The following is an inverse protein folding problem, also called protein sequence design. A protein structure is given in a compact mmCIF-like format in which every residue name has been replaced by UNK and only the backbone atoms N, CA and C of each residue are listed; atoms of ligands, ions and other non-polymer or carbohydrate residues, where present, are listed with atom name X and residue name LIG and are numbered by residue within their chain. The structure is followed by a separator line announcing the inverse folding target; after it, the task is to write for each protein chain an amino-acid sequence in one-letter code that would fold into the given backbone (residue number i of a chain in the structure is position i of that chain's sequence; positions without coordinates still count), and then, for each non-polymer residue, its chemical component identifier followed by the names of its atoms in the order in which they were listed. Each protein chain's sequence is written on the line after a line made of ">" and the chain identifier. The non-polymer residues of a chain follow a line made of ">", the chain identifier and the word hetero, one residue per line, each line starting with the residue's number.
data_IF_577661016418
#
_entry.id   IF_577661016418
#
_cell.length_a   1.000
_cell.length_b   1.000
_cell.length_c   1.000
_cell.angle_alpha   90.00
_cell.angle_beta   90.00
_cell.angle_gamma   90.00
#
_symmetry.space_group_name_H-M   'P 1'
#
loop_
_entity.id
_entity.type
_entity.pdbx_description
1 polymer ?
#
# COMPACT_ATOMS: atom_id res chain seq x y z
N UNK A 1 38.73 22.08 -59.50
CA UNK A 1 37.54 21.00 -59.56
C UNK A 1 37.32 20.61 -58.45
N UNK A 2 37.09 20.70 -56.83
CA UNK A 2 37.12 19.83 -56.23
C UNK A 2 35.38 19.58 -55.15
N UNK A 3 35.46 18.08 -55.58
CA UNK A 3 34.25 17.39 -54.80
C UNK A 3 33.82 17.38 -53.77
N UNK A 4 32.77 18.60 -52.75
CA UNK A 4 32.30 18.52 -51.72
C UNK A 4 32.29 17.12 -51.54
N UNK A 5 32.84 16.32 -49.99
CA UNK A 5 32.14 15.27 -48.97
C UNK A 5 31.45 15.76 -48.67
N UNK A 6 30.21 15.23 -48.65
CA UNK A 6 28.72 14.99 -48.34
C UNK A 6 28.85 13.97 -46.78
N UNK A 7 29.60 14.70 -45.51
CA UNK A 7 29.10 14.14 -44.72
C UNK A 7 27.82 13.08 -44.26
N UNK A 8 27.08 12.46 -44.34
CA UNK A 8 25.69 12.45 -43.64
C UNK A 8 26.09 11.81 -42.26
N UNK A 9 25.64 12.98 -41.32
CA UNK A 9 25.98 12.55 -39.90
C UNK A 9 24.41 12.09 -39.59
N UNK A 10 24.47 10.37 -39.41
CA UNK A 10 23.28 9.68 -39.25
C UNK A 10 23.25 9.97 -37.42
N UNK A 11 22.44 10.93 -37.43
CA UNK A 11 22.02 11.14 -36.21
C UNK A 11 21.70 10.15 -35.04
N UNK A 12 22.36 9.74 -34.30
CA UNK A 12 21.85 8.58 -33.25
C UNK A 12 21.09 9.29 -32.43
N UNK A 13 19.49 8.93 -32.50
CA UNK A 13 19.12 9.24 -31.20
C UNK A 13 19.20 8.26 -30.63
N UNK A 14 19.59 8.94 -29.30
CA UNK A 14 19.46 8.09 -27.93
C UNK A 14 18.25 7.95 -27.56
N UNK A 15 17.29 7.05 -28.11
CA UNK A 15 16.06 6.49 -27.22
C UNK A 15 15.85 5.54 -26.52
N UNK A 16 15.80 6.41 -24.99
CA UNK A 16 15.32 6.02 -24.03
C UNK A 16 14.01 5.10 -24.07
N UNK A 17 13.80 3.85 -23.64
CA UNK A 17 12.38 2.97 -23.27
C UNK A 17 11.36 3.69 -22.79
N UNK A 18 10.53 3.39 -22.98
CA UNK A 18 9.18 3.88 -22.26
C UNK A 18 9.63 4.00 -21.00
N UNK A 19 8.72 5.60 -20.66
CA UNK A 19 8.85 6.14 -19.08
C UNK A 19 7.37 5.12 -18.71
N UNK A 20 7.38 4.74 -17.77
CA UNK A 20 6.63 4.36 -16.48
C UNK A 20 5.94 4.73 -15.35
N UNK A 21 4.44 5.17 -15.19
CA UNK A 21 3.76 5.75 -14.51
C UNK A 21 2.93 4.69 -13.28
N UNK A 22 3.30 4.48 -11.99
CA UNK A 22 2.07 3.79 -11.15
C UNK A 22 0.96 4.80 -10.16
N UNK A 23 -0.19 4.13 -10.80
CA UNK A 23 -1.10 5.00 -9.87
C UNK A 23 -2.03 3.89 -9.45
N UNK A 24 -2.31 4.09 -7.88
CA UNK A 24 -2.97 3.32 -6.89
C UNK A 24 -4.22 3.83 -6.65
N UNK A 25 -4.96 2.41 -6.06
CA UNK A 25 -6.52 2.48 -6.13
C UNK A 25 -6.47 3.41 -4.46
N UNK A 26 -5.40 3.32 -3.78
CA UNK A 26 -5.70 3.65 -2.20
C UNK A 26 -4.64 4.87 -2.67
N UNK A 27 -4.59 5.74 -1.44
CA UNK A 27 -3.87 6.46 -0.48
C UNK A 27 -2.26 5.76 -0.55
N UNK A 28 -1.30 6.13 -1.29
CA UNK A 28 0.10 5.88 -0.80
C UNK A 28 0.55 5.81 0.37
N UNK A 29 0.23 6.62 1.45
CA UNK A 29 0.95 6.83 2.48
C UNK A 29 0.35 5.78 3.29
N UNK A 30 -0.88 5.16 3.43
CA UNK A 30 -1.58 3.98 4.44
C UNK A 30 -2.49 3.24 3.65
N UNK A 31 -1.58 2.19 3.43
CA UNK A 31 -2.63 1.37 2.24
C UNK A 31 -2.76 0.12 3.07
N UNK A 32 -4.26 0.45 3.49
CA UNK A 32 -4.42 -1.01 4.16
C UNK A 32 -4.60 -2.34 3.63
N UNK A 33 -5.20 -3.12 4.35
CA UNK A 33 -5.52 -5.07 4.19
C UNK A 33 -6.85 -5.00 2.54
N UNK A 34 -6.27 -5.62 2.01
CA UNK A 34 -7.31 -6.08 0.97
C UNK A 34 -7.15 -5.77 -0.32
N UNK A 35 -7.52 -5.87 -1.30
CA UNK A 35 -6.96 -5.60 -2.64
C UNK A 35 -6.58 -4.09 -2.65
N UNK A 36 -5.72 -4.21 -3.69
CA UNK A 36 -4.77 -2.81 -4.02
C UNK A 36 -5.15 -2.79 -5.76
N UNK A 37 -5.57 -2.03 -6.44
CA UNK A 37 -5.35 -2.37 -7.91
C UNK A 37 -4.35 -1.43 -7.78
N UNK A 38 -3.14 -1.71 -8.81
CA UNK A 38 -2.19 -0.56 -9.18
C UNK A 38 -1.96 -0.97 -10.99
N UNK A 39 -1.84 0.23 -11.76
CA UNK A 39 -2.18 0.38 -12.95
C UNK A 39 -0.71 1.60 -13.43
N UNK A 40 0.00 0.41 -13.99
CA UNK A 40 1.04 0.91 -15.13
C UNK A 40 1.19 1.70 -16.07
N UNK A 41 0.86 2.66 -16.20
CA UNK A 41 0.82 3.34 -17.54
C UNK A 41 2.72 4.09 -18.44
N UNK A 42 2.36 3.65 -19.84
CA UNK A 42 3.35 4.03 -20.31
C UNK A 42 3.28 4.70 -21.32
N UNK A 43 4.69 5.68 -21.34
CA UNK A 43 4.75 6.77 -22.66
C UNK A 43 4.57 6.34 -23.93
N UNK A 44 4.97 4.85 -23.76
CA UNK A 44 4.65 4.13 -25.67
C UNK A 44 3.68 3.15 -25.42
N UNK A 45 3.40 2.60 -26.46
CA UNK A 45 2.69 1.14 -27.05
C UNK A 45 3.50 0.01 -26.54
N UNK A 46 3.31 -1.08 -25.97
CA UNK A 46 4.02 -2.61 -25.84
C UNK A 46 3.46 -2.77 -26.43
N UNK A 47 4.73 -4.20 -26.79
CA UNK A 47 4.11 -5.48 -27.63
C UNK A 47 4.47 -6.90 -26.76
N UNK A 48 5.56 -6.36 -25.60
CA UNK A 48 5.20 -7.37 -24.91
C UNK A 48 4.36 -7.35 -23.29
N UNK A 49 3.50 -7.90 -22.54
CA UNK A 49 3.47 -8.10 -21.07
C UNK A 49 4.47 -7.71 -20.00
N UNK A 50 4.50 -6.06 -19.49
CA UNK A 50 5.41 -6.03 -18.18
C UNK A 50 5.12 -6.95 -17.41
N UNK A 51 6.12 -7.21 -16.33
CA UNK A 51 5.92 -8.44 -15.28
C UNK A 51 5.97 -7.54 -14.10
N UNK A 52 5.49 -6.99 -12.51
CA UNK A 52 5.60 -6.57 -11.59
C UNK A 52 5.97 -7.56 -10.56
N UNK A 53 7.00 -7.09 -9.48
CA UNK A 53 7.07 -7.55 -8.70
C UNK A 53 6.95 -6.55 -7.45
N UNK A 54 6.73 -6.86 -6.08
CA UNK A 54 6.30 -6.58 -5.09
C UNK A 54 7.49 -7.05 -3.88
N UNK A 55 7.79 -6.13 -3.11
CA UNK A 55 8.75 -6.55 -1.77
C UNK A 55 8.01 -5.69 -0.85
N UNK A 56 7.55 -6.48 0.26
CA UNK A 56 6.93 -5.80 1.10
C UNK A 56 8.06 -6.41 2.92
N UNK A 57 8.08 -4.87 3.70
CA UNK A 57 8.63 -5.27 5.01
C UNK A 57 8.38 -6.68 5.69
N UNK A 58 9.40 -8.29 5.42
CA UNK A 58 9.45 -8.79 6.20
C UNK A 58 9.83 -10.40 5.14
N UNK A 59 9.28 -11.09 5.39
CA UNK A 59 9.30 -12.72 4.74
C UNK A 59 8.04 -12.58 3.64
N UNK A 60 7.36 -12.02 4.10
CA UNK A 60 5.50 -12.66 3.74
C UNK A 60 4.91 -11.76 2.71
N UNK A 61 3.99 -12.26 2.49
CA UNK A 61 3.14 -11.16 1.14
C UNK A 61 3.89 -10.50 0.42
N UNK A 62 5.36 -10.93 -0.07
CA UNK A 62 6.05 -10.41 -1.69
C UNK A 62 5.64 -10.86 -2.94
N UNK A 63 5.36 -10.24 -3.65
CA UNK A 63 5.38 -11.27 -4.88
C UNK A 63 6.26 -10.88 -6.09
N UNK A 64 6.89 -12.54 -6.27
CA UNK A 64 7.87 -12.53 -7.22
C UNK A 64 7.39 -11.76 -8.85
N UNK A 65 8.06 -11.83 -9.61
CA UNK A 65 7.74 -11.31 -11.03
C UNK A 65 6.76 -11.97 -11.70
N UNK A 66 5.57 -11.49 -11.24
CA UNK A 66 4.53 -12.02 -12.60
C UNK A 66 4.10 -11.05 -13.14
N UNK A 67 3.32 -11.58 -15.08
CA UNK A 67 2.61 -11.12 -15.80
C UNK A 67 1.41 -9.97 -15.27
N UNK A 68 1.94 -8.77 -15.74
CA UNK A 68 0.43 -7.89 -15.39
C UNK A 68 -0.71 -8.21 -16.14
N UNK A 69 -1.59 -7.63 -16.65
CA UNK A 69 -2.93 -7.75 -16.92
C UNK A 69 -3.14 -6.35 -17.62
N UNK A 70 -3.33 -7.22 -19.08
CA UNK A 70 -3.39 -5.96 -20.59
C UNK A 70 -4.75 -5.23 -19.79
N UNK A 71 -5.32 -3.76 -20.28
CA UNK A 71 -5.94 -3.54 -20.57
C UNK A 71 -6.65 -3.09 -22.19
N UNK A 72 -7.65 -2.18 -22.91
CA UNK A 72 -7.70 -2.24 -23.71
C UNK A 72 -7.04 -1.73 -24.71
N UNK A 73 -6.07 -0.76 -23.52
CA UNK A 73 -5.14 0.38 -24.28
C UNK A 73 -3.74 -0.66 -24.03
N UNK A 74 -2.63 -0.72 -24.98
CA UNK A 74 -1.43 -1.26 -25.14
C UNK A 74 -0.21 -0.72 -24.03
N UNK A 75 -0.60 0.48 -23.76
CA UNK A 75 -0.18 1.87 -23.17
C UNK A 75 -0.66 0.75 -21.20
N UNK A 76 -1.36 0.23 -21.06
CA UNK A 76 -2.04 0.48 -19.98
C UNK A 76 -2.12 -0.80 -18.96
N UNK A 77 -1.50 -1.29 -18.53
CA UNK A 77 -1.26 -2.72 -17.38
C UNK A 77 -1.84 -2.48 -15.94
N UNK A 78 -2.80 -3.59 -15.59
CA UNK A 78 -3.08 -3.46 -14.10
C UNK A 78 -2.35 -4.51 -13.60
N UNK A 79 -2.65 -4.53 -12.21
CA UNK A 79 -2.39 -5.78 -11.42
C UNK A 79 -2.88 -5.55 -10.35
N UNK A 80 -3.71 -6.39 -9.97
CA UNK A 80 -4.28 -6.48 -8.18
C UNK A 80 -3.55 -7.56 -7.31
N UNK A 81 -2.98 -6.92 -6.54
CA UNK A 81 -2.12 -7.05 -4.66
C UNK A 81 -3.40 -6.90 -3.74
N UNK A 82 -2.78 -8.27 -3.51
CA UNK A 82 -4.17 -8.73 -1.76
C UNK A 82 -3.07 -8.38 -0.81
N UNK A 83 -3.30 -7.24 -0.24
CA UNK A 83 -2.49 -6.97 0.88
C UNK A 83 -3.15 -7.90 2.12
N UNK A 84 -2.18 -8.57 1.95
CA UNK A 84 -2.42 -9.42 4.31
C UNK A 84 -2.67 -8.16 4.90
N UNK A 85 -3.29 -8.68 6.00
CA UNK A 85 -3.37 -8.07 6.95
C UNK A 85 -1.98 -8.44 8.10
N UNK A 86 -1.09 -7.70 8.72
CA UNK A 86 -0.38 -7.56 9.47
C UNK A 86 -0.14 -8.76 10.72
N UNK A 87 1.08 -10.23 10.77
CA UNK A 87 0.87 -10.62 11.48
C UNK A 87 2.14 -10.50 12.71
N UNK A 88 2.58 -9.14 12.63
CA UNK A 88 3.77 -8.95 13.80
C UNK A 88 5.03 -9.75 13.60
N UNK A 89 5.26 -10.84 12.70
CA UNK A 89 6.30 -11.45 12.36
C UNK A 89 6.95 -11.94 11.07
N UNK A 90 6.52 -12.03 10.14
CA UNK A 90 6.62 -12.29 8.89
C UNK A 90 6.17 -11.36 7.52
N UNK A 91 4.68 -10.90 8.04
CA UNK A 91 4.09 -9.51 7.24
C UNK A 91 3.92 -8.47 7.86
N UNK A 92 4.83 -7.45 7.78
CA UNK A 92 5.13 -6.58 8.47
C UNK A 92 4.81 -5.25 7.85
N UNK A 93 4.13 -4.27 8.31
CA UNK A 93 4.21 -2.97 7.80
C UNK A 93 5.18 -2.22 7.62
N UNK A 94 4.87 -1.30 6.89
CA UNK A 94 6.12 -0.18 6.83
C UNK A 94 6.19 -0.25 5.23
N UNK A 95 7.12 0.32 4.57
CA UNK A 95 7.31 0.76 2.94
C UNK A 95 7.92 -0.14 2.00
N UNK A 96 6.48 -0.47 1.45
CA UNK A 96 6.52 -1.46 0.52
C UNK A 96 7.34 -0.97 -1.40
N UNK A 97 7.88 -1.59 -1.73
CA UNK A 97 8.59 -1.77 -2.91
C UNK A 97 8.20 -1.94 -4.55
N UNK A 98 7.58 -1.36 -5.24
CA UNK A 98 7.44 -1.96 -6.69
C UNK A 98 8.21 -1.71 -8.00
N UNK A 99 8.44 -3.10 -8.81
CA UNK A 99 9.65 -3.05 -9.36
C UNK A 99 8.76 -3.28 -11.11
N UNK A 100 8.42 -2.75 -11.96
CA UNK A 100 7.91 -2.96 -13.28
C UNK A 100 9.53 -3.60 -14.26
N UNK A 101 9.21 -4.38 -14.97
CA UNK A 101 10.04 -4.97 -15.71
C UNK A 101 9.70 -5.61 -17.19
N UNK A 102 10.41 -5.87 -17.90
CA UNK A 102 10.01 -6.82 -19.33
C UNK A 102 8.81 -6.40 -20.08
N UNK A 103 8.58 -5.09 -19.95
CA UNK A 103 7.57 -4.04 -20.91
C UNK A 103 8.52 -3.85 -21.84
N UNK A 104 8.33 -4.46 -23.34
CA UNK A 104 8.98 -3.85 -24.38
C UNK A 104 8.09 -3.63 -25.56
N UNK A 105 8.61 -2.68 -26.24
CA UNK A 105 7.74 -1.96 -27.64
C UNK A 105 8.74 -2.75 -29.09
N UNK A 106 7.72 -2.01 -29.78
CA UNK A 106 7.54 -2.84 -31.26
C UNK A 106 9.32 -2.32 -31.44
N UNK A 107 10.09 -0.93 -31.04
CA UNK A 107 11.56 -1.02 -30.93
C UNK A 107 12.73 -1.77 -30.62
N UNK A 108 12.02 -2.21 -29.55
CA UNK A 108 12.65 -3.45 -29.20
C UNK A 108 13.17 -2.65 -27.75
N UNK A 109 12.71 -1.36 -27.40
CA UNK A 109 13.38 -1.28 -26.19
C UNK A 109 12.43 -1.26 -25.02
N UNK A 110 13.61 -1.84 -24.20
CA UNK A 110 12.71 -1.86 -22.95
C UNK A 110 12.10 -0.76 -21.95
N UNK A 111 11.58 -0.88 -20.88
CA UNK A 111 10.41 -0.13 -20.17
C UNK A 111 11.83 0.78 -19.28
N UNK A 112 11.71 1.81 -18.94
CA UNK A 112 12.30 2.65 -18.00
C UNK A 112 12.35 2.23 -16.61
N UNK A 113 12.70 2.23 -15.30
CA UNK A 113 12.43 2.17 -14.29
C UNK A 113 11.18 3.41 -13.80
N UNK A 114 10.24 2.56 -13.28
CA UNK A 114 9.51 3.09 -12.80
C UNK A 114 9.05 4.66 -12.17
N UNK A 115 7.93 5.02 -12.03
CA UNK A 115 8.05 6.60 -11.33
C UNK A 115 6.93 6.49 -10.27
N UNK A 116 6.63 6.60 -8.93
CA UNK A 116 6.18 6.21 -8.26
C UNK A 116 5.87 4.80 -7.70
N UNK A 117 6.82 4.55 -7.46
CA UNK A 117 7.42 3.26 -6.78
C UNK A 117 7.12 2.40 -5.54
N UNK A 118 6.76 3.13 -4.58
CA UNK A 118 6.82 2.60 -3.57
C UNK A 118 5.37 3.41 -2.67
N UNK A 119 4.78 3.00 -1.88
CA UNK A 119 4.21 2.89 -0.98
C UNK A 119 3.94 2.34 0.42
N UNK A 120 3.42 3.00 1.71
CA UNK A 120 3.52 2.66 3.06
C UNK A 120 2.36 1.84 2.85
N UNK A 121 2.11 0.40 3.67
CA UNK A 121 1.38 -0.59 4.02
C UNK A 121 1.45 -0.08 5.53
N UNK A 122 -0.06 0.17 6.06
CA UNK A 122 -0.43 0.00 7.42
C UNK A 122 -1.74 -1.14 7.60
N UNK A 123 -1.76 -2.58 8.04
CA UNK A 123 -2.37 -3.18 7.52
C UNK A 123 -2.75 -3.77 9.20
N UNK A 124 -2.73 -2.65 9.89
CA UNK A 124 -3.56 -3.09 11.36
C UNK A 124 -4.75 -2.70 11.68
N UNK A 125 -5.30 -3.82 12.02
CA UNK A 125 -6.62 -3.95 12.09
C UNK A 125 -7.66 -2.92 13.03
N UNK A 126 -8.19 -2.24 12.49
CA UNK A 126 -8.81 -1.42 13.92
C UNK A 126 -9.09 -1.70 15.26
N UNK A 127 -9.33 -0.77 15.56
CA UNK A 127 -9.88 -1.23 17.40
C UNK A 127 -11.42 -0.91 17.24
N UNK A 128 -11.70 -2.15 17.98
CA UNK A 128 -13.38 -1.65 18.47
C UNK A 128 -12.88 -1.97 20.29
N UNK A 129 -14.25 -0.80 20.81
CA UNK A 129 -14.23 -0.79 22.19
C UNK A 129 -15.49 -1.36 22.52
N UNK A 130 -15.74 -1.83 23.73
CA UNK A 130 -17.06 -2.17 23.90
C UNK A 130 -16.29 -2.21 25.53
N UNK A 131 -18.06 -1.72 26.35
CA UNK A 131 -17.69 -2.24 27.75
C UNK A 131 -18.24 -3.43 28.59
N UNK A 132 -17.71 -4.27 29.09
CA UNK A 132 -17.79 -5.72 29.15
C UNK A 132 -18.38 -5.56 30.61
N UNK A 133 -18.08 -4.92 31.48
CA UNK A 133 -18.82 -5.00 33.13
C UNK A 133 -18.66 -3.81 33.47
N UNK A 134 -19.70 -3.17 34.69
CA UNK A 134 -19.97 -2.13 35.21
C UNK A 134 -20.04 -2.50 36.97
N UNK A 135 -19.40 -2.50 37.74
CA UNK A 135 -19.27 -3.27 39.01
C UNK A 135 -19.20 -1.86 39.87
N UNK A 136 -20.26 -1.90 41.01
CA UNK A 136 -20.44 -1.09 42.28
C UNK A 136 -20.70 -2.02 43.49
N UNK A 137 -20.27 -1.68 44.22
CA UNK A 137 -20.43 -2.15 45.65
C UNK A 137 -19.98 -1.66 46.99
N UNK A 138 -21.30 -1.48 47.46
CA UNK A 138 -22.69 -1.79 47.17
C UNK A 138 -23.30 -1.50 46.06
N UNK A 139 -24.51 -1.69 45.69
CA UNK A 139 -25.29 -1.03 44.53
C UNK A 139 -26.25 -0.51 44.95
N UNK A 140 -26.74 0.12 46.36
CA UNK A 140 -27.18 0.49 46.86
C UNK A 140 -26.76 1.72 48.12
N UNK A 141 -26.71 2.66 48.90
CA UNK A 141 -26.43 3.27 49.40
C UNK A 141 -26.99 4.06 50.39
N UNK A 142 -26.54 4.19 51.78
CA UNK A 142 -27.10 5.04 52.63
C UNK A 142 -26.05 6.37 52.56
N UNK A 143 -27.04 7.39 53.17
CA UNK A 143 -26.54 8.57 53.24
C UNK A 143 -25.50 8.26 54.26
N UNK A 144 -24.38 9.09 53.66
CA UNK A 144 -23.38 9.38 54.37
C UNK A 144 -22.33 7.89 54.67
N UNK A 145 -22.60 7.11 53.85
CA UNK A 145 -21.98 5.34 53.35
C UNK A 145 -20.43 5.65 52.68
N UNK A 146 -19.61 5.21 52.98
CA UNK A 146 -18.32 5.86 51.85
C UNK A 146 -18.78 4.12 51.48
N UNK A 147 -18.39 4.08 50.03
CA UNK A 147 -18.26 2.92 49.11
C UNK A 147 -16.85 2.78 48.39
N UNK A 148 -16.60 1.73 47.97
CA UNK A 148 -15.46 1.27 47.10
C UNK A 148 -15.88 1.83 45.52
N UNK A 149 -14.82 2.15 44.88
CA UNK A 149 -14.97 2.94 43.36
C UNK A 149 -16.07 1.76 42.53
N UNK A 150 -16.68 2.71 41.85
CA UNK A 150 -17.14 2.00 40.41
C UNK A 150 -16.08 1.42 39.58
N UNK A 151 -15.89 0.52 39.48
CA UNK A 151 -15.28 -0.60 38.42
C UNK A 151 -16.10 -0.85 36.59
N UNK A 152 -15.36 -0.36 35.94
CA UNK A 152 -15.80 -0.46 34.45
C UNK A 152 -14.84 -1.12 33.93
N UNK A 153 -14.84 -2.57 33.42
CA UNK A 153 -13.93 -3.08 32.17
C UNK A 153 -14.49 -2.62 31.12
N UNK A 154 -13.20 -2.33 30.28
CA UNK A 154 -13.48 -2.13 28.77
C UNK A 154 -12.55 -3.06 28.17
N UNK A 155 -12.71 -4.02 26.80
CA UNK A 155 -12.26 -4.29 26.03
C UNK A 155 -11.94 -3.66 25.28
N UNK A 156 -10.81 -3.47 24.69
CA UNK A 156 -10.28 -3.43 22.83
C UNK A 156 -10.31 -4.49 22.30
N UNK A 157 -10.71 -4.93 21.09
CA UNK A 157 -10.89 -5.80 20.54
C UNK A 157 -9.70 -4.78 19.11
N UNK A 158 -8.52 -5.55 18.50
CA UNK A 158 -7.98 -4.44 17.30
C UNK A 158 -6.61 -4.78 17.88
N UNK A 159 -6.01 -4.42 16.69
CA UNK A 159 -4.40 -3.91 16.79
C UNK A 159 -4.09 -2.50 17.08
N UNK A 160 -5.12 -1.32 16.91
CA UNK A 160 -4.71 0.21 17.65
C UNK A 160 -4.76 -0.19 19.14
N UNK A 161 -3.85 0.50 19.21
CA UNK A 161 -3.91 1.08 21.03
C UNK A 161 -5.07 2.46 20.84
N UNK A 162 -5.86 1.97 21.70
CA UNK A 162 -6.91 2.90 22.38
C UNK A 162 -7.07 3.56 23.54
N UNK A 163 -6.49 4.70 23.51
CA UNK A 163 -6.36 5.78 24.79
C UNK A 163 -8.19 6.01 25.28
N UNK A 164 -8.08 5.30 26.66
CA UNK A 164 -9.47 5.39 27.10
C UNK A 164 -9.22 6.64 28.37
N UNK A 165 -9.42 8.07 27.72
CA UNK A 165 -9.52 8.89 28.76
C UNK A 165 -10.45 9.63 29.06
N UNK A 166 -10.96 9.16 30.55
CA UNK A 166 -11.94 9.37 31.34
C UNK A 166 -12.00 10.93 31.53
N UNK A 167 -12.94 11.74 31.41
CA UNK A 167 -13.41 12.72 31.41
C UNK A 167 -14.76 12.54 32.40
N UNK A 168 -14.97 13.44 33.50
CA UNK A 168 -15.94 13.82 34.41
C UNK A 168 -16.93 12.69 34.59
N UNK A 169 -16.89 11.78 35.58
CA UNK A 169 -18.17 10.86 36.25
C UNK A 169 -18.65 12.14 37.47
N UNK A 170 -19.44 12.95 36.88
CA UNK A 170 -20.26 13.44 38.21
C UNK A 170 -21.27 12.57 38.95
N UNK A 171 -21.64 12.88 40.31
CA UNK A 171 -22.18 12.39 40.53
C UNK A 171 -23.50 12.95 40.77
N UNK A 172 -25.02 12.90 40.61
CA UNK A 172 -25.99 13.68 41.09
C UNK A 172 -26.75 13.04 42.58
#
# INVERSE_FOLDING_TARGET
>A
MADPVYYRVLGFRLSNGPTVALTYSKPTSEVGAGALLMTATFSEALVAAPNIAIDRPGSGNDVGATTMTATGDSKVWTFVYDVAATNGTTILDGLTSVDITGGLTADGLTNQTASNRTFTVDATPPACLAISTITAAPACVSHGQVVSPVTMSVTNTGGSTANITSVGLTFQ
#
